data_IF_809075461728
#
_entry.id   IF_809075461728
#
_cell.length_a   1.000
_cell.length_b   1.000
_cell.length_c   1.000
_cell.angle_alpha   90.00
_cell.angle_beta   90.00
_cell.angle_gamma   90.00
#
_symmetry.space_group_name_H-M   'P 1'
#
loop_
_entity.id
_entity.type
_entity.pdbx_description
1 polymer ?
#
# COMPACT_ATOMS: atom_id res chain seq x y z
N UNK A 1 -2.33 7.24 -1.71
CA UNK A 1 -1.27 6.39 -0.75
C UNK A 1 -1.62 4.74 -0.05
N UNK A 2 -1.32 3.65 -1.27
CA UNK A 2 -1.40 2.18 -0.84
C UNK A 2 -1.26 1.45 0.40
N UNK A 3 -1.93 0.39 0.95
CA UNK A 3 -0.97 -0.62 1.64
C UNK A 3 0.04 -0.76 2.21
N UNK A 4 1.07 -0.57 0.88
CA UNK A 4 2.51 -0.85 1.24
C UNK A 4 3.22 0.63 1.94
N UNK A 5 2.59 1.46 1.11
CA UNK A 5 3.09 3.02 2.42
C UNK A 5 2.91 2.84 3.61
N UNK A 6 1.63 2.79 3.75
CA UNK A 6 1.18 2.94 5.07
C UNK A 6 1.94 1.58 5.91
N UNK A 7 1.90 0.41 5.63
CA UNK A 7 2.90 -0.07 5.98
C UNK A 7 4.23 -0.06 6.34
N UNK A 8 4.93 0.51 5.37
CA UNK A 8 6.57 0.84 5.20
C UNK A 8 6.70 2.13 6.92
N UNK A 9 5.39 3.18 6.70
CA UNK A 9 5.53 3.91 7.38
C UNK A 9 5.09 3.51 8.69
N UNK A 10 4.14 2.59 8.90
CA UNK A 10 4.23 1.96 10.59
C UNK A 10 5.47 1.47 10.99
N UNK A 11 6.27 0.79 10.07
CA UNK A 11 7.01 -0.20 10.46
C UNK A 11 8.28 1.01 10.52
N UNK A 12 8.99 1.83 9.58
CA UNK A 12 9.92 2.75 10.08
C UNK A 12 9.33 3.44 11.65
N UNK A 13 8.38 4.17 11.65
CA UNK A 13 7.51 4.67 13.00
C UNK A 13 8.10 3.86 14.43
N UNK A 14 7.56 2.38 13.97
CA UNK A 14 8.04 1.51 14.89
C UNK A 14 9.65 1.48 14.90
N UNK A 15 10.93 1.77 14.39
CA UNK A 15 12.01 1.41 14.65
C UNK A 15 12.33 2.74 15.20
N UNK A 16 11.74 3.57 14.84
CA UNK A 16 11.94 5.22 15.47
C UNK A 16 11.50 5.04 16.69
N UNK A 17 10.39 4.71 17.19
CA UNK A 17 9.55 4.83 19.06
C UNK A 17 10.64 3.44 19.37
N UNK A 18 11.68 2.51 18.97
CA UNK A 18 12.10 1.62 19.84
C UNK A 18 13.38 2.34 20.25
N UNK A 19 14.02 3.74 19.05
CA UNK A 19 15.45 4.02 19.04
C UNK A 19 16.64 3.53 18.49
N UNK A 20 16.15 2.68 17.25
CA UNK A 20 16.92 1.67 16.41
C UNK A 20 17.22 2.51 15.05
N UNK A 21 17.03 3.76 14.91
CA UNK A 21 17.34 4.77 14.08
C UNK A 21 18.61 4.53 14.00
N UNK A 22 19.53 4.74 15.00
CA UNK A 22 20.74 4.78 14.32
C UNK A 22 21.46 3.61 14.07
N UNK A 23 20.88 2.56 14.76
CA UNK A 23 20.75 0.98 14.73
C UNK A 23 20.71 0.71 12.92
N UNK A 24 19.86 1.18 12.25
CA UNK A 24 19.56 0.96 10.73
C UNK A 24 20.13 2.21 9.68
N UNK A 25 20.47 3.33 10.20
CA UNK A 25 21.58 4.01 10.15
C UNK A 25 22.95 3.46 9.31
N UNK A 26 23.75 2.67 10.35
CA UNK A 26 24.81 2.34 9.98
C UNK A 26 24.98 0.80 9.95
N UNK A 27 23.95 -0.10 10.14
CA UNK A 27 24.03 -1.28 10.55
C UNK A 27 23.23 -1.99 9.08
N UNK A 28 24.26 -2.27 7.99
CA UNK A 28 23.46 -3.43 6.53
C UNK A 28 22.97 -3.92 6.45
N UNK A 29 22.98 -4.84 8.24
CA UNK A 29 22.47 -6.33 8.42
C UNK A 29 20.99 -6.16 8.55
N UNK A 30 20.79 -5.33 9.79
CA UNK A 30 19.46 -4.61 9.88
C UNK A 30 18.57 -3.99 9.48
N UNK A 31 19.12 -2.80 8.72
CA UNK A 31 18.79 -2.48 8.04
C UNK A 31 17.90 -3.46 6.52
N UNK A 32 18.64 -4.22 6.20
CA UNK A 32 18.69 -5.04 4.83
C UNK A 32 17.38 -6.25 5.47
N UNK A 33 17.82 -6.49 6.82
CA UNK A 33 16.45 -7.32 7.91
C UNK A 33 15.26 -6.24 7.88
N UNK A 34 15.02 -5.28 8.01
CA UNK A 34 13.75 -4.20 8.37
C UNK A 34 13.12 -4.58 6.70
N UNK A 35 14.03 -4.22 5.64
CA UNK A 35 13.35 -4.08 4.20
C UNK A 35 12.82 -5.33 3.83
N UNK A 36 13.51 -6.68 4.03
CA UNK A 36 13.12 -7.54 4.11
C UNK A 36 11.68 -7.92 4.87
N UNK A 37 11.07 -7.27 6.01
CA UNK A 37 9.74 -7.69 6.55
C UNK A 37 8.63 -6.74 5.83
N UNK A 38 9.65 -5.34 5.04
CA UNK A 38 8.64 -4.82 4.05
C UNK A 38 8.40 -5.98 3.01
N UNK A 39 9.27 -6.27 2.58
CA UNK A 39 9.61 -7.36 1.35
C UNK A 39 8.43 -8.67 1.33
N UNK A 40 7.87 -8.62 2.58
CA UNK A 40 6.73 -10.04 3.06
C UNK A 40 5.57 -9.63 2.44
N UNK A 41 5.18 -8.40 1.81
CA UNK A 41 3.97 -7.93 1.24
C UNK A 41 3.95 -8.45 0.04
N UNK A 42 4.98 -8.82 -0.57
CA UNK A 42 5.45 -9.59 -2.41
C UNK A 42 5.67 -10.91 -2.37
N UNK A 43 5.19 -11.52 -0.80
CA UNK A 43 5.16 -13.18 -1.15
C UNK A 43 3.92 -13.97 -1.35
N UNK A 44 3.90 -14.41 -1.61
CA UNK A 44 2.05 -15.27 -1.61
C UNK A 44 1.48 -14.92 -0.32
N UNK A 45 0.39 -14.94 0.17
CA UNK A 45 0.01 -14.69 1.00
C UNK A 45 0.07 -16.33 1.65
N UNK A 46 -0.25 -17.20 1.72
CA UNK A 46 -0.09 -18.98 2.32
C UNK A 46 1.63 -19.04 2.60
N UNK A 47 2.62 -18.34 1.90
CA UNK A 47 4.05 -18.08 1.99
C UNK A 47 4.40 -17.89 3.14
N UNK A 48 3.98 -16.29 3.22
CA UNK A 48 4.38 -15.05 4.72
C UNK A 48 4.33 -15.94 5.35
N UNK A 49 3.99 -16.72 6.59
CA UNK A 49 4.35 -17.14 7.48
C UNK A 49 5.67 -17.80 7.69
N UNK A 50 5.78 -18.91 6.23
CA UNK A 50 7.53 -19.51 6.23
C UNK A 50 8.36 -18.56 6.23
N UNK A 51 8.05 -17.98 4.95
CA UNK A 51 9.18 -16.58 4.90
C UNK A 51 9.64 -15.60 6.11
N UNK A 52 8.37 -15.47 7.07
CA UNK A 52 8.86 -14.93 8.01
C UNK A 52 9.79 -15.78 8.98
N UNK A 53 9.49 -16.74 9.54
CA UNK A 53 9.72 -17.97 10.15
C UNK A 53 11.40 -18.20 9.84
N UNK A 54 11.44 -18.28 8.33
CA UNK A 54 12.96 -17.99 8.01
C UNK A 54 13.52 -16.92 8.55
N UNK A 55 13.30 -15.54 7.70
CA UNK A 55 13.78 -13.93 8.48
C UNK A 55 14.16 -13.69 9.52
N UNK A 56 13.36 -14.43 10.54
CA UNK A 56 13.94 -14.10 11.99
C UNK A 56 15.14 -14.23 12.64
N UNK A 57 15.49 -15.64 11.85
CA UNK A 57 16.78 -15.82 12.14
C UNK A 57 17.76 -14.85 11.98
N UNK A 58 17.83 -14.09 10.75
CA UNK A 58 18.80 -13.35 10.28
C UNK A 58 18.81 -11.87 11.42
N UNK A 59 17.82 -11.83 12.24
CA UNK A 59 18.16 -10.63 13.52
C UNK A 59 19.26 -10.88 14.70
N UNK A 60 19.38 -9.80 15.14
CA UNK A 60 20.25 -10.18 16.74
C UNK A 60 18.98 -10.40 17.63
N UNK A 61 19.30 -10.75 18.93
CA UNK A 61 18.44 -11.06 19.44
C UNK A 61 17.94 -9.77 20.84
N UNK A 62 19.09 -8.62 20.24
CA UNK A 62 18.02 -7.53 20.44
C UNK A 62 17.26 -6.39 20.06
N UNK A 63 17.10 -6.85 18.81
CA UNK A 63 16.15 -6.63 17.70
C UNK A 63 14.61 -7.19 18.32
N UNK A 64 14.79 -7.90 19.36
CA UNK A 64 13.28 -8.71 19.57
C UNK A 64 12.03 -8.22 19.56
N UNK A 65 12.05 -6.38 20.29
CA UNK A 65 10.96 -5.84 20.50
C UNK A 65 10.25 -5.08 19.11
N UNK A 66 10.93 -5.04 17.53
CA UNK A 66 10.93 -4.66 16.66
C UNK A 66 10.27 -6.13 16.02
N UNK A 67 10.46 -7.17 16.41
CA UNK A 67 9.40 -8.57 16.33
C UNK A 67 8.67 -8.71 16.95
N UNK A 68 8.65 -8.63 17.99
CA UNK A 68 7.17 -8.72 18.77
C UNK A 68 6.12 -7.58 18.46
N UNK A 69 6.63 -6.91 17.96
CA UNK A 69 5.39 -5.50 17.20
C UNK A 69 5.07 -5.94 16.03
N UNK A 70 6.01 -6.67 15.07
CA UNK A 70 5.67 -7.22 13.72
C UNK A 70 4.77 -8.64 14.12
N UNK A 71 5.06 -9.32 14.95
CA UNK A 71 4.36 -10.25 14.69
C UNK A 71 3.08 -10.00 15.31
N UNK A 72 2.50 -9.11 16.08
CA UNK A 72 1.53 -8.60 16.66
C UNK A 72 0.40 -8.13 15.70
N UNK A 73 1.18 -7.24 14.88
CA UNK A 73 0.69 -6.25 13.87
C UNK A 73 0.70 -6.47 12.38
N UNK A 74 0.59 -7.59 12.18
CA UNK A 74 1.35 -7.89 10.86
C UNK A 74 1.32 -9.69 10.35
N UNK A 75 1.83 -10.33 11.43
CA UNK A 75 1.69 -11.88 11.49
C UNK A 75 0.61 -12.60 12.27
N UNK A 76 0.47 -12.23 13.35
CA UNK A 76 -0.35 -13.28 14.07
C UNK A 76 1.14 -13.41 15.18
N UNK A 77 0.50 -13.51 16.64
CA UNK A 77 1.83 -14.21 17.51
C UNK A 77 1.75 -15.53 17.66
N UNK A 78 2.53 -16.57 17.41
CA UNK A 78 2.66 -17.89 17.60
C UNK A 78 2.39 -18.01 19.59
N UNK A 79 1.20 -18.85 19.64
CA UNK A 79 1.05 -19.39 20.73
C UNK A 79 0.79 -20.50 20.52
N UNK A 80 1.89 -21.06 21.97
CA UNK A 80 1.75 -22.92 21.69
C UNK A 80 1.52 -23.50 20.64
N UNK A 81 0.31 -24.03 20.17
CA UNK A 81 -0.30 -24.72 19.01
C UNK A 81 -1.32 -23.85 18.44
N UNK A 82 -1.10 -22.15 18.28
CA UNK A 82 -2.27 -21.30 17.91
C UNK A 82 -1.44 -20.13 17.00
N UNK A 83 -1.64 -19.56 16.13
CA UNK A 83 -1.04 -18.01 15.78
C UNK A 83 -2.16 -17.17 15.77
N UNK A 84 -2.43 -16.57 17.10
CA UNK A 84 -3.41 -15.10 17.47
C UNK A 84 -3.32 -14.30 16.10
N UNK A 85 -5.16 -14.04 16.02
CA UNK A 85 -4.85 -13.20 14.07
C UNK A 85 -4.34 -11.85 14.60
N UNK A 86 -3.76 -11.34 13.48
CA UNK A 86 -2.63 -10.21 13.45
C UNK A 86 -3.70 -9.23 13.72
N UNK A 87 -3.26 -7.30 14.03
CA UNK A 87 -4.21 -6.82 14.09
C UNK A 87 -4.88 -6.29 12.52
N UNK A 88 -3.69 -6.77 11.74
CA UNK A 88 -4.08 -6.46 10.37
C UNK A 88 -4.07 -8.24 9.67
N UNK A 89 -5.11 -8.34 8.77
CA UNK A 89 -5.06 -9.20 7.87
C UNK A 89 -3.80 -9.63 7.17
N UNK A 90 -3.48 -10.50 6.67
CA UNK A 90 -2.06 -10.81 5.60
C UNK A 90 -2.91 -10.44 4.39
N UNK A 91 -4.21 -10.84 4.02
CA UNK A 91 -4.62 -10.31 2.87
C UNK A 91 -4.74 -8.71 2.59
N UNK A 92 -4.93 -8.16 3.74
CA UNK A 92 -5.25 -6.50 3.34
C UNK A 92 -3.60 -6.03 3.52
N UNK A 93 -2.82 -6.35 3.88
CA UNK A 93 -1.09 -5.58 3.28
C UNK A 93 -0.90 -6.50 2.48
N UNK A 94 -0.82 -7.35 2.00
CA UNK A 94 -0.25 -7.88 0.90
C UNK A 94 -0.41 -7.52 -0.28
N UNK A 95 0.21 -7.42 -1.32
CA UNK A 95 0.19 -7.37 -2.94
C UNK A 95 0.56 -7.77 -3.48
N UNK A 96 0.90 -9.30 -3.43
CA UNK A 96 1.42 -9.96 -4.31
C UNK A 96 0.62 -9.92 -5.50
N UNK A 97 -0.90 -10.61 -5.26
CA UNK A 97 -2.04 -11.09 -6.14
C UNK A 97 -1.76 -9.35 -7.15
N UNK A 98 -1.96 -8.37 -6.60
CA UNK A 98 -2.32 -7.13 -7.36
C UNK A 98 -0.77 -7.06 -8.20
N UNK A 99 0.24 -7.16 -7.71
CA UNK A 99 1.60 -7.30 -8.48
C UNK A 99 1.12 -8.34 -9.62
N UNK A 100 1.28 -9.42 -9.60
CA UNK A 100 1.27 -9.93 -10.47
C UNK A 100 0.17 -10.13 -11.71
N UNK A 101 -1.36 -9.25 -10.84
CA UNK A 101 -2.20 -9.15 -12.51
C UNK A 101 -2.05 -7.81 -12.65
N UNK A 102 -0.89 -7.48 -12.83
CA UNK A 102 -0.07 -5.60 -12.89
C UNK A 102 -1.35 -4.80 -12.96
N UNK A 103 -1.88 -4.96 -11.41
CA UNK A 103 -2.77 -3.90 -10.98
C UNK A 103 -2.06 -2.58 -10.26
N UNK A 104 -2.10 -1.41 -10.19
CA UNK A 104 -2.00 -0.17 -9.51
C UNK A 104 -1.77 -0.78 -8.52
N UNK A 105 0.05 -0.59 -7.59
CA UNK A 105 0.49 -0.65 -6.33
C UNK A 105 0.26 0.54 -5.25
N UNK A 106 -0.66 1.54 -6.16
CA UNK A 106 -0.94 2.36 -5.30
C UNK A 106 -2.49 2.52 -5.31
N UNK A 107 -3.20 3.34 -4.37
CA UNK A 107 -4.45 3.65 -4.69
C UNK A 107 -4.79 4.63 -5.41
N UNK A 108 -4.01 5.78 -6.24
CA UNK A 108 -3.36 6.93 -6.26
C UNK A 108 -4.69 7.58 -7.52
N UNK A 109 -4.87 6.37 -8.92
CA UNK A 109 -5.53 6.70 -9.69
C UNK A 109 -7.58 6.62 -9.03
N UNK A 110 -7.68 5.61 -7.15
CA UNK A 110 -9.00 5.93 -6.74
C UNK A 110 -8.98 7.45 -6.30
N UNK A 111 -7.87 7.63 -5.79
CA UNK A 111 -7.86 9.01 -4.69
C UNK A 111 -8.32 9.86 -5.58
N UNK A 112 -7.11 10.00 -6.67
CA UNK A 112 -7.20 11.19 -7.98
C UNK A 112 -8.43 10.99 -7.97
N UNK A 113 -9.38 10.02 -8.22
CA UNK A 113 -11.25 10.02 -8.71
C UNK A 113 -11.83 10.78 -7.48
N UNK A 114 -11.75 10.07 -6.16
CA UNK A 114 -12.47 10.59 -5.08
C UNK A 114 -12.15 12.12 -4.92
N UNK A 115 -11.04 12.39 -5.19
CA UNK A 115 -10.92 13.68 -4.88
C UNK A 115 -11.52 14.41 -6.08
N UNK A 116 -11.19 14.51 -7.74
CA UNK A 116 -12.09 14.86 -8.62
C UNK A 116 -14.12 14.58 -8.32
N UNK A 117 -14.22 13.48 -7.83
CA UNK A 117 -15.55 13.19 -7.18
C UNK A 117 -16.13 14.29 -6.40
N UNK A 118 -15.43 14.40 -5.09
CA UNK A 118 -15.55 15.19 -4.10
C UNK A 118 -15.55 16.72 -5.11
N UNK A 119 -14.87 17.44 -5.57
CA UNK A 119 -14.64 18.86 -5.88
C UNK A 119 -15.83 18.53 -7.06
N UNK A 120 -16.50 17.96 -7.77
CA UNK A 120 -17.82 17.46 -8.63
C UNK A 120 -19.14 17.79 -7.66
N UNK A 121 -19.09 17.14 -6.32
CA UNK A 121 -19.99 17.14 -5.92
C UNK A 121 -20.10 18.73 -4.76
N UNK A 122 -18.86 19.41 -4.56
CA UNK A 122 -18.67 20.93 -4.05
C UNK A 122 -18.95 21.08 -2.57
N UNK A 123 -19.80 19.85 -2.27
CA UNK A 123 -21.00 20.26 -0.52
C UNK A 123 -20.83 19.46 0.09
N UNK A 124 -20.94 19.48 1.33
CA UNK A 124 -20.12 18.28 2.37
C UNK A 124 -21.50 17.46 2.83
N UNK A 125 -22.61 18.18 2.65
CA UNK A 125 -23.80 17.14 3.09
C UNK A 125 -24.72 17.52 1.84
N UNK A 126 -24.79 16.65 0.64
CA UNK A 126 -25.52 17.02 -0.50
C UNK A 126 -26.95 16.23 0.32
N UNK A 127 -28.10 17.09 -0.62
CA UNK A 127 -29.04 15.94 -0.63
C UNK A 127 -29.09 14.48 -1.88
N UNK A 128 -29.88 13.65 -1.37
CA UNK A 128 -29.61 12.73 -2.09
C UNK A 128 -29.84 13.04 -3.66
N UNK A 129 -31.00 14.07 -4.06
CA UNK A 129 -31.03 14.53 -5.32
C UNK A 129 -29.95 15.03 -5.86
N UNK A 130 -29.11 16.16 -5.03
CA UNK A 130 -28.10 16.36 -6.01
C UNK A 130 -26.64 15.40 -6.14
N UNK A 131 -26.57 14.76 -5.04
CA UNK A 131 -26.11 13.41 -5.14
C UNK A 131 -26.22 12.71 -6.73
N UNK A 132 -27.25 12.88 -6.26
CA UNK A 132 -28.06 11.23 -8.10
C UNK A 132 -27.67 12.11 -9.11
N UNK A 133 -27.91 13.63 -9.34
CA UNK A 133 -27.50 14.51 -10.82
C UNK A 133 -26.08 14.69 -10.99
N UNK A 134 -24.93 14.41 -9.42
CA UNK A 134 -23.63 14.62 -9.74
C UNK A 134 -23.21 13.21 -10.36
N UNK A 135 -23.93 12.02 -9.59
CA UNK A 135 -23.25 10.32 -10.04
C UNK A 135 -23.58 10.39 -12.17
N UNK A 136 -25.15 10.83 -12.04
CA UNK A 136 -25.46 11.01 -13.41
C UNK A 136 -24.61 11.91 -14.67
N UNK A 137 -23.96 12.83 -14.02
CA UNK A 137 -23.30 13.82 -14.36
C UNK A 137 -21.62 12.98 -15.03
N UNK A 138 -21.06 12.94 -13.74
CA UNK A 138 -20.10 11.49 -13.71
C UNK A 138 -19.93 10.86 -14.81
N UNK A 139 -21.02 9.70 -14.67
CA UNK A 139 -20.89 8.54 -15.40
C UNK A 139 -21.10 9.02 -17.19
N UNK A 140 -21.70 9.77 -17.49
CA UNK A 140 -22.02 10.48 -18.42
C UNK A 140 -20.83 10.71 -19.28
N UNK A 141 -19.55 11.54 -18.47
CA UNK A 141 -18.37 11.86 -18.76
C UNK A 141 -17.47 10.47 -18.97
N UNK A 142 -18.02 9.75 -18.17
CA UNK A 142 -17.04 8.41 -18.25
C UNK A 142 -17.19 7.68 -19.53
N UNK A 143 -18.65 7.32 -19.93
CA UNK A 143 -18.98 7.07 -21.68
C UNK A 143 -17.84 7.83 -22.50
N UNK A 144 -18.42 9.28 -22.31
CA UNK A 144 -17.48 9.47 -23.23
C UNK A 144 -16.30 9.50 -23.77
N UNK A 145 -15.63 9.17 -22.60
CA UNK A 145 -13.70 9.20 -22.32
C UNK A 145 -13.55 7.79 -22.68
N UNK A 146 -14.10 6.81 -21.87
CA UNK A 146 -14.44 5.17 -23.04
C UNK A 146 -14.65 5.39 -24.51
N UNK A 147 -15.45 5.95 -24.94
CA UNK A 147 -15.89 5.77 -26.26
C UNK A 147 -14.91 6.33 -27.30
N UNK A 148 -14.18 7.49 -26.07
CA UNK A 148 -12.65 8.12 -27.01
C UNK A 148 -11.56 7.07 -27.43
N UNK A 149 -11.43 6.83 -25.56
CA UNK A 149 -10.32 5.60 -25.98
C UNK A 149 -10.51 4.49 -26.90
N UNK A 150 -11.82 3.92 -26.68
CA UNK A 150 -12.33 2.26 -27.80
C UNK A 150 -11.82 3.29 -29.13
N UNK A 151 -12.02 4.40 -29.58
CA UNK A 151 -11.83 5.42 -30.69
C UNK A 151 -10.17 5.34 -31.27
N UNK A 152 -9.31 4.99 -30.15
CA UNK A 152 -8.60 5.31 -30.06
C UNK A 152 -7.38 6.48 -29.38
N UNK A 153 -8.22 7.51 -29.18
CA UNK A 153 -7.95 8.77 -28.59
C UNK A 153 -7.07 8.75 -27.17
N UNK A 154 -5.79 9.06 -27.15
CA UNK A 154 -4.95 9.17 -25.82
C UNK A 154 -6.21 10.30 -24.96
N UNK A 155 -5.74 9.75 -23.74
CA UNK A 155 -6.24 10.91 -22.68
C UNK A 155 -5.24 12.37 -22.83
N UNK A 156 -5.73 13.08 -22.68
CA UNK A 156 -5.02 14.55 -22.29
C UNK A 156 -4.30 14.26 -21.31
N UNK A 157 -2.86 14.39 -21.49
CA UNK A 157 -2.07 13.88 -20.09
C UNK A 157 -2.08 15.18 -19.50
N UNK A 158 -1.91 14.88 -18.35
CA UNK A 158 -0.95 15.78 -17.51
C UNK A 158 0.31 16.13 -17.95
N UNK A 159 0.43 17.97 -17.68
CA UNK A 159 1.82 17.90 -18.21
C UNK A 159 2.92 17.24 -17.30
N UNK A 160 2.79 17.06 -15.78
CA UNK A 160 3.45 16.27 -14.75
C UNK A 160 3.48 15.20 -15.43
N UNK A 161 3.12 13.94 -16.01
CA UNK A 161 3.64 12.81 -16.36
C UNK A 161 4.27 12.74 -17.60
N UNK A 162 4.18 13.64 -18.22
CA UNK A 162 4.90 13.97 -19.76
C UNK A 162 5.94 14.04 -19.28
N UNK A 163 6.46 15.19 -18.63
CA UNK A 163 7.77 15.40 -17.87
C UNK A 163 8.58 14.42 -17.43
N UNK A 164 7.83 13.48 -16.81
CA UNK A 164 8.91 12.43 -15.76
C UNK A 164 8.93 11.22 -17.01
N UNK A 165 8.36 11.15 -18.06
CA UNK A 165 8.92 10.14 -19.35
C UNK A 165 10.42 10.86 -20.20
N UNK A 166 10.23 12.13 -20.15
CA UNK A 166 11.56 13.12 -20.57
C UNK A 166 12.34 13.00 -20.21
N UNK A 167 12.94 12.63 -18.99
CA UNK A 167 13.86 13.09 -18.00
C UNK A 167 14.75 11.40 -17.79
N UNK A 168 14.20 10.28 -18.52
CA UNK A 168 15.02 9.24 -18.35
C UNK A 168 15.67 8.78 -19.94
N UNK A 169 16.29 9.68 -19.88
CA UNK A 169 17.25 9.38 -21.56
C UNK A 169 18.59 9.71 -21.17
#
# INVERSE_FOLDING_TARGET
>A
FGWLFHFGQCLWREVQSLGLQNKYTNDDKFRINVKKLMGLAFVPVGDVLKAYSSLINDFDDEDYLLLDYFERVWVGQKKSSRRDKPRFSLQLWNIYDRVIQDLSRSNNAIEGWHHAFNTSVSIKHPSITKLAKCILRVQARFEIDIERLRAGELPKKNKKEFMLMLTQD
#
